data_IF_975037273385
#
_entry.id   IF_975037273385
#
_cell.length_a   1.000
_cell.length_b   1.000
_cell.length_c   1.000
_cell.angle_alpha   90.00
_cell.angle_beta   90.00
_cell.angle_gamma   90.00
#
_symmetry.space_group_name_H-M   'P 1'
#
loop_
_entity.id
_entity.type
_entity.pdbx_description
1 polymer ?
#
# COMPACT_ATOMS: atom_id res chain seq x y z
N UNK A 1 -13.38 19.01 -7.86
CA UNK A 1 -12.55 17.50 -9.11
C UNK A 1 -11.45 16.90 -7.54
N UNK A 2 -12.25 16.36 -6.94
CA UNK A 2 -11.43 15.07 -5.60
C UNK A 2 -10.87 14.18 -6.65
N UNK A 3 -9.62 13.78 -6.79
CA UNK A 3 -9.02 12.65 -7.95
C UNK A 3 -8.61 11.52 -6.70
N UNK A 4 -9.69 10.58 -7.15
CA UNK A 4 -9.73 9.45 -6.41
C UNK A 4 -8.59 8.18 -6.44
N UNK A 5 -8.01 8.74 -7.62
CA UNK A 5 -6.57 8.04 -7.79
C UNK A 5 -5.43 8.54 -7.79
N UNK A 6 -4.61 8.01 -7.67
CA UNK A 6 -3.31 8.51 -8.05
C UNK A 6 -2.45 7.39 -9.15
N UNK A 7 -1.54 7.94 -9.77
CA UNK A 7 -0.93 7.83 -11.16
C UNK A 7 0.65 7.23 -10.61
N UNK A 8 1.03 6.54 -9.96
CA UNK A 8 2.75 6.34 -10.08
C UNK A 8 3.46 6.07 -11.30
N UNK A 9 4.43 6.44 -11.42
CA UNK A 9 5.23 6.71 -13.21
C UNK A 9 6.46 6.16 -12.28
N UNK A 10 7.10 5.27 -13.15
CA UNK A 10 8.60 4.92 -13.06
C UNK A 10 9.29 3.39 -13.33
N UNK A 11 9.88 2.95 -12.95
CA UNK A 11 10.74 1.51 -13.73
C UNK A 11 9.39 0.57 -12.82
N UNK A 12 8.55 0.24 -13.30
CA UNK A 12 7.83 -0.77 -12.78
C UNK A 12 7.39 -2.25 -13.32
N UNK A 13 7.74 -3.58 -12.82
CA UNK A 13 7.50 -4.79 -13.54
C UNK A 13 6.18 -5.16 -13.16
N UNK A 14 6.22 -6.35 -13.57
CA UNK A 14 4.51 -7.40 -13.69
C UNK A 14 4.68 -7.83 -12.84
N UNK A 15 5.72 -7.96 -12.19
CA UNK A 15 5.79 -8.95 -10.59
C UNK A 15 5.16 -8.11 -9.39
N UNK A 16 5.45 -6.62 -9.79
CA UNK A 16 4.76 -5.75 -8.28
C UNK A 16 3.28 -5.53 -8.81
N UNK A 17 2.57 -5.88 -9.92
CA UNK A 17 1.00 -5.38 -9.96
C UNK A 17 0.54 -6.82 -9.26
N UNK A 18 1.35 -8.16 -10.08
CA UNK A 18 0.44 -9.29 -9.83
C UNK A 18 0.93 -9.25 -8.27
N UNK A 19 1.84 -8.77 -7.26
CA UNK A 19 2.11 -8.95 -5.80
C UNK A 19 1.03 -8.54 -5.17
N UNK A 20 0.62 -7.26 -5.63
CA UNK A 20 -0.35 -6.42 -5.07
C UNK A 20 -1.48 -7.06 -5.71
N UNK A 21 -1.47 -7.40 -6.17
CA UNK A 21 -3.26 -7.90 -6.82
C UNK A 21 -3.71 -9.13 -6.15
N UNK A 22 -2.31 -10.61 -5.66
CA UNK A 22 -2.52 -11.69 -4.98
C UNK A 22 -2.75 -11.01 -3.46
N UNK A 23 -1.72 -10.13 -2.76
CA UNK A 23 -2.22 -9.55 -1.82
C UNK A 23 -3.30 -9.45 -1.31
N UNK A 24 -4.34 -8.19 -2.19
CA UNK A 24 -5.55 -8.28 -1.96
C UNK A 24 -6.23 -9.50 -2.07
N UNK A 25 -6.22 -10.26 -2.75
CA UNK A 25 -7.23 -11.92 -3.26
C UNK A 25 -7.01 -12.68 -1.75
N UNK A 26 -5.68 -12.43 -1.39
CA UNK A 26 -5.59 -13.65 -0.34
C UNK A 26 -5.07 -13.49 1.18
N UNK A 27 -5.06 -11.76 1.34
CA UNK A 27 -5.08 -11.16 2.77
C UNK A 27 -5.87 -10.32 3.14
N UNK A 28 -6.36 -9.74 4.43
CA UNK A 28 -6.62 -8.64 4.95
C UNK A 28 -6.10 -7.56 5.04
N UNK A 29 -4.79 -7.28 3.86
CA UNK A 29 -4.15 -6.42 4.11
C UNK A 29 -4.83 -5.33 3.57
N UNK A 30 -4.61 -3.71 3.80
CA UNK A 30 -5.69 -2.90 3.02
C UNK A 30 -4.38 -2.29 1.94
N UNK A 31 -4.46 -2.82 1.14
CA UNK A 31 -3.90 -2.34 -0.98
C UNK A 31 -5.04 -1.82 -1.33
N UNK A 32 -4.79 -0.89 -1.98
CA UNK A 32 -5.16 -0.04 -2.72
C UNK A 32 -5.44 -0.96 -4.13
N UNK A 33 -6.41 -0.39 -4.72
CA UNK A 33 -7.40 -1.09 -6.20
C UNK A 33 -6.28 -0.80 -6.99
N UNK A 34 -5.83 -1.70 -8.00
CA UNK A 34 -5.58 -0.98 -9.48
C UNK A 34 -6.21 -1.19 -10.49
N UNK A 35 -6.45 0.29 -11.02
CA UNK A 35 -7.63 0.67 -11.96
C UNK A 35 -7.05 0.25 -13.20
N UNK A 36 -5.84 1.12 -13.22
CA UNK A 36 -4.86 0.66 -15.11
C UNK A 36 -3.65 0.55 -14.43
N UNK A 37 -2.40 0.11 -15.67
CA UNK A 37 -0.98 0.15 -15.13
C UNK A 37 -1.01 -0.02 -17.06
N UNK A 38 0.39 0.04 -17.32
CA UNK A 38 1.36 -0.52 -18.59
C UNK A 38 3.00 -0.39 -18.28
N UNK A 39 3.49 -1.11 -18.41
CA UNK A 39 4.93 -1.83 -18.30
C UNK A 39 5.25 -1.47 -19.70
N UNK A 40 6.29 -0.31 -20.14
CA UNK A 40 6.78 -0.93 -21.39
C UNK A 40 8.25 0.18 -20.83
N UNK A 41 9.29 -0.38 -21.35
CA UNK A 41 10.65 0.62 -21.45
C UNK A 41 10.68 1.79 -20.97
N UNK A 42 10.09 2.36 -21.62
CA UNK A 42 10.38 4.13 -21.35
C UNK A 42 9.21 4.94 -20.77
N UNK A 43 8.11 4.73 -20.32
CA UNK A 43 7.01 4.84 -19.94
C UNK A 43 6.07 4.06 -19.17
N UNK A 44 6.35 3.18 -17.61
CA UNK A 44 5.40 2.20 -16.97
C UNK A 44 4.97 3.44 -16.24
N UNK A 45 3.60 3.20 -15.85
CA UNK A 45 2.81 3.49 -14.53
C UNK A 45 1.63 2.70 -14.00
N UNK A 46 1.26 2.74 -12.83
CA UNK A 46 0.09 2.44 -12.33
C UNK A 46 -1.08 3.49 -11.84
N UNK A 47 -1.60 3.04 -12.10
CA UNK A 47 -3.10 3.89 -11.57
C UNK A 47 -4.09 3.41 -10.62
N UNK A 48 -3.89 3.69 -9.60
CA UNK A 48 -4.62 3.15 -8.43
C UNK A 48 -5.44 3.94 -7.55
N UNK A 49 -6.06 3.39 -6.36
CA UNK A 49 -6.84 4.00 -5.41
C UNK A 49 -6.26 4.78 -4.43
N UNK A 50 -6.66 6.19 -4.66
CA UNK A 50 -5.67 6.99 -3.49
C UNK A 50 -6.39 6.77 -2.11
N UNK A 51 -5.42 5.80 -1.43
CA UNK A 51 -5.81 6.05 0.16
C UNK A 51 -4.94 7.31 1.15
N UNK A 52 -6.16 7.87 1.59
CA UNK A 52 -5.74 9.04 2.41
C UNK A 52 -5.37 8.93 3.53
N UNK A 53 -4.33 8.51 3.56
CA UNK A 53 -3.64 7.67 5.43
C UNK A 53 -2.37 9.13 5.46
N UNK A 54 -2.17 9.02 6.22
CA UNK A 54 -0.63 9.49 7.09
C UNK A 54 0.54 7.89 7.75
N UNK A 55 1.74 8.30 7.30
CA UNK A 55 2.82 7.37 7.23
C UNK A 55 2.86 7.33 8.79
N UNK A 56 3.17 6.29 8.81
CA UNK A 56 3.55 5.78 11.00
C UNK A 56 4.83 6.42 10.97
N UNK A 57 5.78 6.55 10.44
CA UNK A 57 6.53 7.69 10.45
C UNK A 57 6.10 9.37 10.86
N UNK A 58 5.50 9.81 10.32
CA UNK A 58 4.95 11.08 10.48
C UNK A 58 3.68 10.86 11.83
N UNK A 59 3.23 9.92 11.94
CA UNK A 59 2.61 9.49 13.43
C UNK A 59 3.82 9.54 14.22
N UNK A 60 4.85 9.32 14.62
CA UNK A 60 5.35 9.27 15.44
C UNK A 60 6.02 10.43 15.51
N UNK A 61 6.41 11.48 14.78
CA UNK A 61 7.21 12.72 14.50
C UNK A 61 6.33 13.51 15.00
N UNK A 62 4.50 13.35 14.69
CA UNK A 62 3.96 14.47 15.53
C UNK A 62 3.48 13.58 17.01
N UNK A 63 3.65 12.90 17.27
CA UNK A 63 3.42 12.69 19.21
C UNK A 63 1.67 11.50 18.86
N UNK A 64 1.54 11.46 18.01
CA UNK A 64 0.13 11.04 17.81
C UNK A 64 -0.31 9.63 18.11
N UNK A 65 1.23 9.13 18.35
CA UNK A 65 1.19 7.43 18.59
C UNK A 65 1.81 7.28 20.14
N UNK A 66 0.34 6.72 20.99
CA UNK A 66 1.12 6.00 22.47
C UNK A 66 1.47 5.14 22.55
N UNK A 67 2.14 4.37 23.71
CA UNK A 67 2.46 2.66 23.60
C UNK A 67 2.09 2.09 23.50
N UNK A 68 0.70 2.12 23.66
CA UNK A 68 -0.59 1.42 23.94
C UNK A 68 -0.58 1.18 22.40
N UNK A 69 -0.76 1.84 21.51
CA UNK A 69 -0.98 2.05 19.99
C UNK A 69 0.31 1.31 19.38
N UNK A 70 1.40 1.45 19.84
CA UNK A 70 2.45 0.70 19.54
C UNK A 70 2.32 -0.74 19.05
N UNK A 71 1.93 -1.97 20.48
CA UNK A 71 1.92 -2.98 20.50
C UNK A 71 0.66 -3.28 20.10
N UNK A 72 -0.33 -2.32 19.41
CA UNK A 72 -1.22 -3.03 18.46
C UNK A 72 -0.82 -2.97 17.15
N UNK A 73 -0.23 -2.01 16.64
CA UNK A 73 0.40 -1.86 15.43
C UNK A 73 1.41 -3.38 15.69
N UNK A 74 1.90 -3.25 16.35
CA UNK A 74 2.66 -4.66 16.02
C UNK A 74 2.34 -5.78 15.76
N UNK A 75 1.20 -6.04 16.63
CA UNK A 75 0.14 -7.38 16.63
C UNK A 75 -0.27 -7.46 14.96
N UNK A 76 -1.20 -6.32 14.61
CA UNK A 76 -1.69 -6.26 13.46
C UNK A 76 -0.52 -6.36 12.16
N UNK A 77 1.08 -5.35 12.21
CA UNK A 77 1.69 -6.27 10.99
C UNK A 77 2.14 -7.64 11.05
N UNK A 78 1.90 -8.38 12.92
CA UNK A 78 2.48 -9.95 12.75
C UNK A 78 1.47 -10.26 11.78
N UNK A 79 0.26 -10.11 11.95
CA UNK A 79 -0.87 -10.63 11.67
C UNK A 79 -1.03 -10.74 9.52
N UNK A 80 -0.75 -9.81 9.66
CA UNK A 80 -0.04 -9.40 8.03
C UNK A 80 0.68 -10.09 7.55
N UNK A 81 1.94 -10.43 8.28
CA UNK A 81 3.14 -11.25 8.05
C UNK A 81 2.35 -12.49 7.87
N UNK A 82 2.08 -13.01 8.88
CA UNK A 82 1.78 -14.52 9.21
C UNK A 82 0.46 -14.87 7.56
N UNK A 83 -0.25 -13.79 7.04
CA UNK A 83 -1.14 -14.34 6.23
C UNK A 83 -0.54 -14.25 4.86
N UNK A 84 0.84 -13.82 4.75
CA UNK A 84 2.18 -13.91 3.78
C UNK A 84 3.15 -15.12 3.28
N UNK A 85 2.70 -16.23 4.59
CA UNK A 85 3.79 -17.44 4.66
C UNK A 85 2.55 -18.47 3.84
#
# INVERSE_FOLDING_TARGET
>A
NSNTYVKRKGQLNMREVQAMQSIKEHTTMPVPDIYSYRIDESNSFIEMERIAVITLKECIAQSRIKADHIQRIAKQLNDYIQQMR
#
